data_IF_011453837555
#
_entry.id   IF_011453837555
#
_cell.length_a   1.000
_cell.length_b   1.000
_cell.length_c   1.000
_cell.angle_alpha   90.00
_cell.angle_beta   90.00
_cell.angle_gamma   90.00
#
_symmetry.space_group_name_H-M   'P 1'
#
loop_
_entity.id
_entity.type
_entity.pdbx_description
1 polymer ?
#
# COMPACT_ATOMS: atom_id res chain seq x y z
N UNK A 1 1.22 35.51 -15.79
CA UNK A 1 1.89 35.51 -15.20
C UNK A 1 1.87 34.38 -13.83
N UNK A 2 2.69 33.42 -14.03
CA UNK A 2 3.25 32.50 -13.33
C UNK A 2 3.37 33.18 -11.86
N UNK A 3 1.55 32.00 -10.97
CA UNK A 3 1.84 32.53 -9.73
C UNK A 3 3.16 32.23 -8.62
N UNK A 4 4.12 32.89 -8.46
CA UNK A 4 5.63 33.01 -6.91
C UNK A 4 5.53 31.88 -6.23
N UNK A 5 4.06 32.01 -5.91
CA UNK A 5 3.63 30.25 -5.16
C UNK A 5 3.99 29.52 -5.06
N UNK A 6 3.74 28.84 -6.84
CA UNK A 6 3.63 27.22 -7.16
C UNK A 6 5.64 27.66 -7.47
N UNK A 7 6.59 28.62 -7.63
CA UNK A 7 7.80 28.51 -7.97
C UNK A 7 8.47 28.03 -7.15
N UNK A 8 8.31 27.93 -5.72
CA UNK A 8 8.75 27.77 -4.55
C UNK A 8 8.60 26.75 -3.90
N UNK A 9 7.25 26.18 -4.15
CA UNK A 9 7.26 24.90 -3.66
C UNK A 9 7.18 23.60 -4.61
N UNK A 10 7.46 23.75 -6.53
CA UNK A 10 7.97 22.73 -7.20
C UNK A 10 9.35 23.08 -6.67
N UNK A 11 10.03 24.02 -6.60
CA UNK A 11 11.41 24.34 -5.77
C UNK A 11 12.14 23.12 -4.72
N UNK A 12 11.38 23.12 -3.88
CA UNK A 12 11.35 22.26 -2.76
C UNK A 12 11.27 20.61 -2.87
N UNK A 13 9.87 20.81 -3.85
CA UNK A 13 9.54 19.11 -4.09
C UNK A 13 10.14 18.53 -4.77
N UNK A 14 11.56 19.05 -5.89
CA UNK A 14 12.32 18.77 -6.41
C UNK A 14 13.97 18.02 -5.60
N UNK A 15 13.91 18.69 -4.70
CA UNK A 15 14.66 18.30 -3.73
C UNK A 15 14.92 16.94 -3.58
N UNK A 16 13.72 16.53 -3.36
CA UNK A 16 13.21 14.95 -2.89
C UNK A 16 13.06 13.96 -4.05
N UNK A 17 13.88 13.33 -4.43
CA UNK A 17 13.73 12.05 -5.41
C UNK A 17 12.51 11.40 -5.46
N UNK A 18 11.82 11.71 -7.01
CA UNK A 18 10.29 11.38 -7.43
C UNK A 18 10.07 9.99 -6.92
N UNK A 19 11.17 9.14 -7.14
CA UNK A 19 10.75 8.05 -6.33
C UNK A 19 10.19 7.71 -4.81
N UNK A 20 11.13 8.60 -3.76
CA UNK A 20 10.76 8.72 -2.68
C UNK A 20 9.49 8.85 -2.55
N UNK A 21 9.28 9.99 -3.14
CA UNK A 21 7.56 10.67 -3.06
C UNK A 21 6.72 9.84 -3.49
N UNK A 22 6.42 9.03 -5.00
CA UNK A 22 5.67 8.15 -5.38
C UNK A 22 5.62 7.04 -4.47
N UNK A 23 6.80 6.64 -3.74
CA UNK A 23 6.48 5.78 -3.14
C UNK A 23 5.61 5.85 -1.59
N UNK A 24 5.73 6.98 -1.05
CA UNK A 24 4.75 7.76 -0.29
C UNK A 24 2.96 7.98 -0.10
N UNK A 25 3.12 8.53 -1.52
CA UNK A 25 1.73 9.40 -1.83
C UNK A 25 1.04 8.31 -1.69
N UNK A 26 1.08 6.87 -2.40
CA UNK A 26 -0.08 6.34 -2.12
C UNK A 26 -1.26 5.91 -0.81
N UNK A 27 -0.58 6.19 0.07
CA UNK A 27 -0.73 6.12 1.41
C UNK A 27 -1.50 7.67 1.77
N UNK A 28 -2.06 8.42 1.04
CA UNK A 28 -2.60 9.88 1.61
C UNK A 28 -3.92 9.83 2.00
N UNK A 29 -4.94 8.34 2.10
CA UNK A 29 -5.79 9.09 2.37
C UNK A 29 -6.39 7.31 3.24
N UNK A 30 -8.01 7.71 3.94
CA UNK A 30 -7.66 6.66 4.96
C UNK A 30 -7.97 5.42 4.25
N UNK A 31 -8.54 4.95 3.10
CA UNK A 31 -8.82 4.29 2.08
C UNK A 31 -8.05 3.35 1.76
N UNK A 32 -6.68 4.20 1.51
CA UNK A 32 -5.22 3.33 1.19
C UNK A 32 -4.84 3.08 2.44
N UNK A 33 -4.58 3.76 3.63
CA UNK A 33 -4.84 2.84 5.05
C UNK A 33 -5.15 1.74 5.18
N UNK A 34 -6.63 1.69 4.69
CA UNK A 34 -7.28 0.58 5.74
C UNK A 34 -7.02 -0.59 4.09
N UNK A 35 -6.46 -0.47 3.51
CA UNK A 35 -6.32 -1.05 2.13
C UNK A 35 -5.26 -2.15 2.54
N UNK A 36 -4.21 -0.95 2.72
CA UNK A 36 -3.02 -1.08 3.15
C UNK A 36 -2.67 -2.48 4.80
N UNK A 37 -3.60 -2.00 5.96
CA UNK A 37 -3.91 -2.40 7.17
C UNK A 37 -4.32 -4.21 6.77
N UNK A 38 -5.33 -4.17 5.75
CA UNK A 38 -6.48 -5.33 5.57
C UNK A 38 -5.33 -6.01 4.93
N UNK A 39 -4.59 -5.96 4.42
CA UNK A 39 -3.11 -6.83 3.72
C UNK A 39 -2.21 -7.28 4.72
N UNK A 40 -1.90 -6.64 6.12
CA UNK A 40 -1.20 -6.66 7.21
C UNK A 40 -1.69 -7.70 7.80
N UNK A 41 -3.08 -7.50 7.82
CA UNK A 41 -3.57 -8.57 8.80
C UNK A 41 -4.23 -9.71 8.60
N UNK A 42 -4.57 -9.95 7.14
CA UNK A 42 -4.76 -11.42 6.73
C UNK A 42 -4.17 -11.99 5.64
N UNK A 43 -2.65 -11.31 5.61
CA UNK A 43 -1.85 -12.15 5.28
C UNK A 43 -1.57 -12.73 3.61
N UNK A 44 -2.76 -13.22 2.81
CA UNK A 44 -3.35 -13.51 1.86
C UNK A 44 -4.63 -13.35 1.32
N UNK A 45 -4.98 -11.96 1.25
CA UNK A 45 -5.80 -11.37 0.49
C UNK A 45 -6.17 -11.66 -1.29
N UNK A 46 -7.45 -12.04 -1.40
CA UNK A 46 -7.60 -12.07 -3.17
C UNK A 46 -8.35 -10.79 -3.50
N UNK A 47 -8.33 -10.42 -4.49
CA UNK A 47 -9.57 -9.54 -5.15
C UNK A 47 -10.67 -9.51 -5.02
N UNK A 48 -11.17 -10.47 -4.40
CA UNK A 48 -12.79 -10.81 -3.72
C UNK A 48 -12.77 -10.50 -2.67
N UNK A 49 -12.04 -10.66 -2.07
CA UNK A 49 -11.73 -10.55 -0.41
C UNK A 49 -11.97 -9.38 0.60
N UNK A 50 -11.29 -8.09 -0.96
CA UNK A 50 -11.46 -6.80 -0.59
C UNK A 50 -12.90 -6.46 -0.59
N UNK A 51 -13.78 -7.28 -1.40
CA UNK A 51 -15.17 -6.76 -1.42
C UNK A 51 -16.21 -7.14 -0.38
N UNK A 52 -15.48 -8.18 0.33
CA UNK A 52 -16.36 -8.85 1.21
C UNK A 52 -15.62 -7.86 2.17
N UNK A 53 -14.70 -7.37 2.57
CA UNK A 53 -14.40 -6.58 3.60
C UNK A 53 -14.26 -5.47 3.64
N UNK A 54 -14.43 -4.48 3.03
CA UNK A 54 -15.12 -3.45 2.43
C UNK A 54 -16.43 -2.96 1.99
N UNK A 55 -17.02 -4.36 1.37
CA UNK A 55 -18.44 -4.12 0.31
C UNK A 55 -18.23 -3.05 -0.74
N UNK A 56 -19.47 -3.07 -1.07
CA UNK A 56 -19.76 -2.34 -1.94
C UNK A 56 -18.64 -0.85 -2.29
N UNK A 57 -18.26 -0.76 -1.26
CA UNK A 57 -17.45 0.81 -1.19
C UNK A 57 -15.72 0.65 -1.80
N UNK A 58 -15.90 -0.62 -2.45
CA UNK A 58 -14.88 -1.66 -2.89
C UNK A 58 -15.22 -1.63 -4.44
N UNK A 59 -15.25 -0.22 -4.73
CA UNK A 59 -15.49 -0.01 -6.40
C UNK A 59 -13.92 0.04 -7.10
N UNK A 60 -14.34 0.57 -8.19
CA UNK A 60 -13.00 0.87 -9.37
C UNK A 60 -12.16 1.95 -8.65
N UNK A 61 -12.40 2.82 -7.32
CA UNK A 61 -11.66 3.72 -6.34
C UNK A 61 -10.43 2.89 -6.15
N UNK A 62 -11.60 1.70 -5.11
CA UNK A 62 -10.78 1.10 -4.59
C UNK A 62 -10.02 0.49 -5.26
N UNK A 63 -10.13 -0.31 -6.52
CA UNK A 63 -9.00 -1.51 -6.67
C UNK A 63 -7.55 -0.29 -7.58
N UNK A 64 -8.11 0.51 -7.77
CA UNK A 64 -7.07 1.89 -8.24
C UNK A 64 -6.36 2.08 -6.85
N UNK A 65 -6.49 2.27 -6.04
CA UNK A 65 -5.84 2.39 -4.56
C UNK A 65 -4.79 1.20 -4.36
N UNK A 66 -5.41 0.38 -4.32
CA UNK A 66 -4.59 -1.37 -4.65
C UNK A 66 -3.93 -1.21 -5.03
N UNK A 67 -3.90 -1.02 -6.99
CA UNK A 67 -2.97 -0.80 -8.13
C UNK A 67 -1.82 0.83 -7.48
N UNK A 68 -2.14 1.63 -7.22
CA UNK A 68 -0.98 2.39 -6.24
C UNK A 68 0.29 1.86 -5.68
N UNK A 69 -0.72 0.97 -4.29
CA UNK A 69 0.23 0.32 -3.16
C UNK A 69 1.08 -0.37 -3.79
N UNK A 70 0.80 -1.09 -5.32
CA UNK A 70 1.51 -2.41 -5.71
C UNK A 70 2.57 -1.18 -6.92
N UNK A 71 2.22 -0.42 -7.38
CA UNK A 71 3.26 0.16 -7.93
C UNK A 71 4.16 0.83 -7.29
N UNK A 72 3.82 2.17 -6.47
CA UNK A 72 4.80 1.97 -5.16
C UNK A 72 5.84 0.86 -4.68
N UNK A 73 5.39 -0.58 -4.97
CA UNK A 73 5.87 -1.10 -4.11
C UNK A 73 6.01 -1.55 -2.78
N UNK A 74 4.61 -1.12 -2.20
CA UNK A 74 4.24 -1.35 -0.74
C UNK A 74 4.11 -2.77 -0.70
N UNK A 75 2.94 -3.13 -2.05
CA UNK A 75 2.98 -4.33 -1.59
C UNK A 75 2.76 -5.28 -2.86
N UNK A 76 2.68 -6.69 -2.97
CA UNK A 76 3.17 -7.40 -3.92
C UNK A 76 2.24 -8.61 -4.23
N UNK A 77 2.20 -9.00 -5.54
CA UNK A 77 1.18 -9.90 -6.18
C UNK A 77 2.06 -11.30 -5.68
N UNK A 78 1.49 -12.44 -5.15
CA UNK A 78 1.97 -13.65 -5.07
C UNK A 78 1.24 -14.33 -5.48
N UNK A 79 1.57 -15.61 -6.79
CA UNK A 79 0.76 -16.56 -6.58
C UNK A 79 1.25 -18.06 -5.66
N UNK A 80 0.08 -18.16 -5.32
CA UNK A 80 0.64 -19.39 -4.07
C UNK A 80 0.07 -20.44 -4.96
N UNK A 81 0.87 -21.03 -5.03
CA UNK A 81 1.38 -22.65 -5.68
C UNK A 81 1.07 -23.54 -4.62
N UNK A 82 -0.17 -23.27 -3.82
CA UNK A 82 -0.52 -24.34 -2.78
C UNK A 82 -1.33 -25.86 -3.05
N UNK A 83 0.12 -27.30 -2.95
CA UNK A 83 -0.68 -28.42 -2.77
C UNK A 83 -0.92 -28.95 -3.83
N UNK A 84 0.17 -29.21 -5.61
CA UNK A 84 0.31 -30.54 -6.13
C UNK A 84 -1.31 -30.55 -7.18
N UNK A 85 -1.91 -30.10 -6.89
CA UNK A 85 -3.44 -30.39 -7.21
C UNK A 85 -3.73 -29.30 -8.45
N UNK A 86 -4.15 -29.68 -9.45
CA UNK A 86 -4.13 -28.75 -10.84
C UNK A 86 -5.10 -27.96 -10.52
N UNK A 87 -4.70 -26.62 -11.46
CA UNK A 87 -5.68 -25.69 -11.77
C UNK A 87 -6.42 -24.84 -10.94
N UNK A 88 -5.63 -23.62 -10.37
CA UNK A 88 -6.09 -22.16 -10.22
C UNK A 88 -5.27 -21.38 -9.56
N UNK A 89 -4.17 -20.97 -10.38
CA UNK A 89 -3.01 -19.75 -9.74
C UNK A 89 -3.93 -18.96 -9.00
N UNK A 90 -4.13 -18.65 -7.68
CA UNK A 90 -4.88 -18.13 -7.42
C UNK A 90 -4.13 -16.47 -6.89
N UNK A 91 -3.99 -15.40 -7.13
CA UNK A 91 -3.21 -14.45 -6.80
C UNK A 91 -3.44 -13.76 -5.53
N UNK A 92 -2.72 -13.71 -4.96
CA UNK A 92 -2.61 -12.80 -3.79
C UNK A 92 -2.05 -12.06 -3.36
N UNK A 93 -2.58 -10.46 -2.78
CA UNK A 93 -2.00 -9.27 -2.02
C UNK A 93 -1.22 -9.24 -0.81
N UNK A 94 0.31 -9.13 -0.77
CA UNK A 94 0.89 -9.14 0.51
C UNK A 94 1.76 -7.42 1.01
N UNK A 95 2.29 -7.74 1.68
CA UNK A 95 3.10 -6.46 1.97
C UNK A 95 4.49 -7.11 1.03
N UNK A 96 5.02 -5.74 -0.02
CA UNK A 96 6.60 -6.31 -0.07
C UNK A 96 7.28 -6.00 1.31
N UNK A 97 8.49 -6.37 1.06
CA UNK A 97 9.44 -6.13 2.02
C UNK A 97 9.52 -4.81 2.53
N UNK A 98 9.49 -3.60 1.46
CA UNK A 98 9.69 -2.02 2.05
C UNK A 98 8.43 -1.88 2.23
N UNK A 99 7.20 -2.48 1.93
CA UNK A 99 5.64 -2.12 2.48
C UNK A 99 5.84 -2.53 4.38
N UNK A 100 6.47 -3.64 4.81
CA UNK A 100 6.80 -3.40 6.08
C UNK A 100 7.75 -3.23 6.94
N UNK A 101 8.90 -2.77 6.36
CA UNK A 101 9.95 -2.06 6.83
C UNK A 101 9.13 -0.26 7.35
N UNK A 102 8.12 0.29 6.31
CA UNK A 102 7.63 1.50 6.51
C UNK A 102 7.14 1.24 7.47
N UNK A 103 6.11 0.64 7.67
CA UNK A 103 5.16 0.49 8.72
C UNK A 103 6.30 0.33 10.39
N UNK A 104 6.95 -0.32 10.31
CA UNK A 104 8.31 -0.58 11.49
C UNK A 104 8.80 0.62 11.57
N UNK A 105 9.36 1.25 11.04
CA UNK A 105 9.84 2.60 10.80
C UNK A 105 8.80 3.62 11.31
N UNK A 106 7.54 3.19 10.88
CA UNK A 106 6.25 4.83 11.46
C UNK A 106 5.84 4.51 12.64
N UNK A 107 5.64 2.87 12.85
CA UNK A 107 5.66 2.57 14.41
C UNK A 107 7.03 2.82 15.53
N UNK A 108 7.61 2.46 15.31
CA UNK A 108 8.98 2.66 15.94
C UNK A 108 9.50 4.40 16.31
N UNK A 109 9.32 4.91 15.47
CA UNK A 109 9.36 6.61 15.56
C UNK A 109 8.42 7.04 15.84
N UNK A 110 7.36 6.90 15.77
CA UNK A 110 5.86 8.10 16.40
C UNK A 110 5.58 7.33 18.01
N UNK A 111 5.30 5.90 17.84
CA UNK A 111 4.67 5.10 18.82
C UNK A 111 5.88 4.55 19.98
N UNK A 112 6.96 5.10 19.53
CA UNK A 112 8.02 4.82 20.76
C UNK A 112 7.97 3.48 21.86
N UNK A 113 7.97 2.27 21.25
CA UNK A 113 7.43 1.17 22.43
C UNK A 113 6.51 0.00 21.94
N UNK A 114 5.98 0.26 20.67
CA UNK A 114 4.58 -0.87 20.72
C UNK A 114 5.17 -1.79 19.74
N UNK A 115 5.48 -3.00 19.84
CA UNK A 115 6.25 -3.86 19.40
C UNK A 115 4.80 -4.59 19.10
N UNK A 116 5.01 -4.64 17.46
CA UNK A 116 3.68 -4.92 17.06
C UNK A 116 3.34 -6.30 16.60
N UNK A 117 4.48 -7.92 17.38
CA UNK A 117 4.86 -8.92 17.37
C UNK A 117 4.05 -9.56 18.37
N UNK A 118 2.72 -9.44 18.23
CA UNK A 118 1.77 -10.54 18.56
C UNK A 118 0.92 -11.11 17.61
#
# INVERSE_FOLDING_TARGET
MKKIGSLNVQRYADLMPSEIRDAVAPLSDDMAWAIFMAILHHRNLRDSDFIEIFGSTFTAEGRRRLKKLEMAGLIEKKINSQDGACNTSDIHYVLSHPGRDLLDTLFGMILKNCSWTQ
#
